data_IF_960207427415
#
_entry.id   IF_960207427415
#
_cell.length_a   1.000
_cell.length_b   1.000
_cell.length_c   1.000
_cell.angle_alpha   90.00
_cell.angle_beta   90.00
_cell.angle_gamma   90.00
#
_symmetry.space_group_name_H-M   'P 1'
#
loop_
_entity.id
_entity.type
_entity.pdbx_description
1 polymer ?
#
# COMPACT_ATOMS: atom_id res chain seq x y z
N UNK A 1 11.38 8.21 -2.61
CA UNK A 1 10.77 7.97 -3.75
C UNK A 1 11.07 6.88 -4.57
N UNK A 2 10.38 5.79 -4.09
CA UNK A 2 10.19 4.26 -5.27
C UNK A 2 10.05 5.16 -6.49
N UNK A 3 11.43 4.79 -7.59
CA UNK A 3 10.67 5.34 -9.12
C UNK A 3 9.38 4.75 -9.35
N UNK A 4 8.73 6.05 -10.27
CA UNK A 4 7.56 5.47 -10.66
C UNK A 4 7.93 4.77 -12.41
N UNK A 5 8.77 3.94 -12.69
CA UNK A 5 9.07 3.67 -13.56
C UNK A 5 8.74 1.84 -13.75
N UNK A 6 8.56 1.79 -12.10
CA UNK A 6 8.26 0.31 -11.57
C UNK A 6 6.84 -0.18 -11.90
N UNK A 7 6.06 0.46 -12.44
CA UNK A 7 4.18 0.85 -12.62
C UNK A 7 4.01 0.59 -14.16
N UNK A 8 4.28 0.21 -14.80
CA UNK A 8 3.93 0.40 -16.25
C UNK A 8 4.07 -1.21 -16.57
N UNK A 9 4.40 -2.56 -16.04
CA UNK A 9 5.36 -3.90 -16.60
C UNK A 9 4.31 -5.07 -15.97
N UNK A 10 3.02 -4.12 -15.20
CA UNK A 10 2.40 -5.53 -14.53
C UNK A 10 2.14 -5.97 -15.94
N UNK A 11 1.98 -7.01 -16.62
CA UNK A 11 1.04 -8.05 -17.50
C UNK A 11 -0.44 -8.28 -16.73
N UNK A 12 -1.04 -9.59 -17.81
CA UNK A 12 -2.57 -9.50 -16.97
C UNK A 12 -2.72 -10.41 -16.00
N UNK A 13 -1.69 -11.30 -15.17
CA UNK A 13 -1.27 -11.62 -13.67
C UNK A 13 -0.92 -10.93 -13.03
N UNK A 14 -0.33 -9.69 -13.17
CA UNK A 14 0.75 -8.79 -12.61
C UNK A 14 0.31 -8.08 -11.66
N UNK A 15 -0.75 -7.64 -11.25
CA UNK A 15 -1.63 -6.76 -11.16
C UNK A 15 -0.76 -5.94 -8.93
N UNK A 16 0.11 -5.28 -9.35
CA UNK A 16 0.56 -4.75 -7.89
C UNK A 16 -0.41 -4.01 -7.48
N UNK A 17 -0.61 -4.07 -6.00
CA UNK A 17 -1.50 -2.73 -5.13
C UNK A 17 -0.38 -1.96 -4.13
N UNK A 18 -1.24 -1.08 -4.00
CA UNK A 18 -0.40 0.02 -2.86
C UNK A 18 -1.10 0.14 -1.48
N UNK A 19 -0.55 -0.40 -0.17
CA UNK A 19 -1.37 -0.33 0.86
C UNK A 19 -0.78 0.69 1.81
N UNK A 20 -1.74 1.20 2.60
CA UNK A 20 -1.27 1.81 3.60
C UNK A 20 -1.60 1.96 4.72
N UNK A 21 -1.22 2.12 5.78
CA UNK A 21 -2.33 2.17 7.31
C UNK A 21 -3.12 3.66 6.94
N UNK A 22 -3.89 3.00 7.94
CA UNK A 22 -5.21 4.40 7.75
C UNK A 22 -4.92 5.32 8.58
N UNK A 23 -4.56 5.43 10.11
CA UNK A 23 -3.54 6.28 10.68
C UNK A 23 -2.45 6.84 10.56
N UNK A 24 -1.29 6.32 9.53
CA UNK A 24 -0.69 7.02 8.77
C UNK A 24 -1.50 8.38 7.59
N UNK A 25 -2.31 7.29 7.13
CA UNK A 25 -3.49 8.57 6.81
C UNK A 25 -4.07 9.94 7.21
N UNK A 26 -4.56 9.57 8.14
CA UNK A 26 -4.59 10.27 9.18
C UNK A 26 -3.68 11.33 9.68
N UNK A 27 -2.66 10.82 9.94
CA UNK A 27 -1.79 11.69 10.93
C UNK A 27 -1.59 12.35 9.52
N UNK A 28 -0.65 12.15 8.37
CA UNK A 28 -0.70 12.70 7.37
C UNK A 28 -1.42 14.19 7.08
N UNK A 29 -2.72 14.21 7.15
CA UNK A 29 -3.64 15.02 6.86
C UNK A 29 -3.53 15.83 7.89
N UNK A 30 -3.32 15.74 8.93
CA UNK A 30 -3.19 16.09 10.53
C UNK A 30 -1.76 17.42 9.96
N UNK A 31 -0.84 16.73 9.79
CA UNK A 31 0.48 17.12 9.77
C UNK A 31 0.65 18.01 8.14
N UNK A 32 -0.02 17.88 7.08
CA UNK A 32 -0.29 18.96 5.80
C UNK A 32 -1.15 19.94 6.67
N UNK A 33 -1.79 20.21 7.16
CA UNK A 33 -2.43 20.98 7.41
C UNK A 33 -1.72 22.31 8.89
N UNK A 34 -1.39 21.24 9.80
CA UNK A 34 -0.94 22.09 11.20
C UNK A 34 0.56 22.57 10.83
N UNK A 35 1.65 22.29 9.28
CA UNK A 35 2.94 22.60 9.26
C UNK A 35 2.71 23.41 8.46
N UNK A 36 3.13 24.74 8.58
CA UNK A 36 2.77 25.86 7.96
C UNK A 36 3.76 25.58 6.30
N UNK A 37 4.51 25.12 6.66
CA UNK A 37 5.65 24.91 5.40
C UNK A 37 5.00 23.78 4.39
N UNK A 38 4.00 23.44 4.58
CA UNK A 38 3.66 22.27 3.87
C UNK A 38 2.93 22.49 2.89
N UNK A 39 2.99 21.99 1.46
CA UNK A 39 3.00 22.77 0.61
C UNK A 39 2.63 21.30 -0.92
N UNK A 40 1.54 21.04 -2.16
CA UNK A 40 1.70 20.10 -3.11
C UNK A 40 1.36 19.50 -2.19
N UNK A 41 1.65 18.00 -3.38
CA UNK A 41 1.12 16.30 -3.08
C UNK A 41 2.13 15.57 -2.33
N UNK A 42 1.49 15.13 -1.79
CA UNK A 42 2.04 14.13 -0.61
C UNK A 42 2.02 12.64 -1.36
N UNK A 43 2.56 12.01 -1.98
CA UNK A 43 2.25 10.48 -2.09
C UNK A 43 2.54 9.62 -0.75
N UNK A 44 1.38 8.73 -0.05
CA UNK A 44 1.56 8.04 0.79
C UNK A 44 1.31 6.52 0.58
N UNK A 45 2.36 5.76 0.85
CA UNK A 45 2.58 4.26 0.30
C UNK A 45 3.39 3.38 1.68
N UNK A 46 2.20 2.82 2.37
CA UNK A 46 3.55 1.86 3.34
C UNK A 46 4.48 0.40 2.16
N UNK A 47 3.47 0.06 1.99
CA UNK A 47 3.85 -1.57 0.35
C UNK A 47 3.25 -1.35 -0.40
N UNK A 48 4.02 -2.20 -1.36
CA UNK A 48 3.58 -2.14 -2.53
C UNK A 48 3.70 -3.44 -2.92
N UNK A 49 2.77 -4.66 -3.09
CA UNK A 49 2.77 -5.84 -3.11
C UNK A 49 1.61 -7.38 -3.83
N UNK A 50 1.69 -7.75 -4.69
CA UNK A 50 0.92 -8.11 -5.47
C UNK A 50 -0.44 -8.95 -4.37
N UNK A 51 -1.56 -9.48 -4.83
CA UNK A 51 -2.25 -9.83 -4.28
C UNK A 51 -2.38 -11.24 -3.50
N UNK A 52 -1.28 -11.96 -3.98
CA UNK A 52 -1.24 -13.01 -3.44
C UNK A 52 -0.03 -12.85 -2.59
N UNK A 53 0.73 -12.39 -2.15
CA UNK A 53 1.71 -12.09 -1.17
C UNK A 53 0.91 -11.76 -0.04
N UNK A 54 0.09 -10.23 -0.38
CA UNK A 54 -1.22 -10.12 0.77
C UNK A 54 -1.91 -11.10 1.10
N UNK A 55 -2.65 -12.02 1.03
CA UNK A 55 -3.27 -13.12 0.92
C UNK A 55 -2.06 -14.21 1.84
N UNK A 56 -0.85 -14.68 1.21
CA UNK A 56 0.21 -14.93 1.63
C UNK A 56 0.59 -14.48 3.48
N UNK A 57 0.14 -12.76 3.47
CA UNK A 57 0.26 -12.51 4.95
C UNK A 57 -1.03 -12.36 6.07
N UNK A 58 -2.22 -12.44 5.05
CA UNK A 58 -3.21 -13.28 5.73
C UNK A 58 -3.20 -14.71 6.19
N UNK A 59 -2.64 -15.75 5.72
CA UNK A 59 -2.80 -16.95 6.12
C UNK A 59 -1.62 -16.94 7.29
N UNK A 60 -0.44 -16.09 7.40
CA UNK A 60 0.20 -16.34 9.01
C UNK A 60 -0.20 -15.82 9.82
N UNK A 61 -0.75 -14.73 9.89
CA UNK A 61 -1.57 -14.14 10.73
C UNK A 61 -3.13 -14.75 11.26
N UNK A 62 -3.48 -15.20 10.19
CA UNK A 62 -4.72 -16.21 10.61
C UNK A 62 -4.87 -17.25 10.05
N UNK A 63 -4.30 -18.51 10.73
CA UNK A 63 -4.35 -19.85 9.76
C UNK A 63 -5.27 -20.44 9.53
N UNK A 64 -5.92 -20.34 10.80
CA UNK A 64 -7.53 -20.88 10.66
C UNK A 64 -8.79 -20.47 9.82
N UNK A 65 -8.14 -18.97 8.73
CA UNK A 65 -9.40 -18.04 8.25
C UNK A 65 -8.96 -18.88 6.51
N UNK A 66 -10.12 -19.48 6.01
CA UNK A 66 -9.92 -19.65 4.64
C UNK A 66 -10.42 -19.27 3.74
N UNK A 67 -9.49 -19.27 2.91
CA UNK A 67 -8.38 -18.24 1.97
C UNK A 67 -8.19 -18.80 0.91
N UNK A 68 -8.79 -18.18 -0.68
CA UNK A 68 -8.47 -18.83 -1.82
C UNK A 68 -7.11 -19.54 -1.88
N UNK A 69 -7.46 -21.05 -2.85
CA UNK A 69 -5.88 -21.38 -3.21
C UNK A 69 -6.06 -20.70 -4.72
N UNK A 70 -5.04 -19.85 -4.42
CA UNK A 70 -4.36 -18.92 -5.63
C UNK A 70 -5.62 -18.29 -6.87
#
# INVERSE_FOLDING_TARGET
MLEASNLLDAGPDGAVNRYVDVRDVALAHILAYEVSSASGRYCLVGTVTNSSEAVNILRKLYPALELPER
#
